data_IF_033222868258
#
_entry.id   IF_033222868258
#
_cell.length_a   1.000
_cell.length_b   1.000
_cell.length_c   1.000
_cell.angle_alpha   90.00
_cell.angle_beta   90.00
_cell.angle_gamma   90.00
#
_symmetry.space_group_name_H-M   'P 1'
#
loop_
_entity.id
_entity.type
_entity.pdbx_description
1 polymer ?
#
# COMPACT_ATOMS: atom_id res chain seq x y z
N UNK A 1 15.77 41.50 20.59
CA UNK A 1 14.50 41.99 20.41
C UNK A 1 13.81 40.94 19.99
N UNK A 2 13.23 39.90 20.91
CA UNK A 2 11.82 39.11 20.30
C UNK A 2 10.82 39.21 19.43
N UNK A 3 10.55 38.70 18.47
CA UNK A 3 9.63 38.67 17.73
C UNK A 3 8.83 38.75 16.11
N UNK A 4 8.92 37.88 16.00
CA UNK A 4 8.14 37.50 14.98
C UNK A 4 7.01 35.82 15.10
N UNK A 5 6.62 35.34 15.99
CA UNK A 5 5.77 34.20 15.84
C UNK A 5 4.80 34.49 14.74
N UNK A 6 4.99 33.48 13.66
CA UNK A 6 3.95 33.01 12.89
C UNK A 6 3.15 32.25 13.25
N UNK A 7 1.37 32.45 13.32
CA UNK A 7 0.50 31.91 13.81
C UNK A 7 0.47 30.30 12.93
N UNK A 8 0.37 29.27 13.97
CA UNK A 8 -0.16 28.01 13.15
C UNK A 8 -1.38 27.96 12.36
N UNK A 9 -1.19 28.02 11.31
CA UNK A 9 -2.38 27.62 10.05
C UNK A 9 -2.45 26.34 10.07
N UNK A 10 -3.88 26.23 11.26
CA UNK A 10 -4.42 25.05 11.41
C UNK A 10 -5.31 24.72 10.08
N UNK A 11 -4.95 24.24 9.48
CA UNK A 11 -6.27 23.53 8.81
C UNK A 11 -6.71 22.33 9.46
N UNK A 12 -8.11 22.88 9.49
CA UNK A 12 -8.83 21.74 10.28
C UNK A 12 -9.74 21.37 8.99
N UNK A 13 -9.09 20.00 9.10
CA UNK A 13 -9.75 19.25 7.67
C UNK A 13 -11.57 18.78 8.40
N UNK A 14 -12.36 19.70 7.90
CA UNK A 14 -13.53 19.06 8.06
C UNK A 14 -13.93 17.69 7.70
N UNK A 15 -14.28 17.06 8.52
CA UNK A 15 -15.03 15.90 7.81
C UNK A 15 -16.27 16.01 7.37
N UNK A 16 -16.02 15.58 6.23
CA UNK A 16 -17.33 15.48 4.71
C UNK A 16 -16.74 16.27 3.56
N UNK A 17 -15.48 16.94 3.46
CA UNK A 17 -15.35 17.49 2.34
C UNK A 17 -14.31 16.67 1.29
N UNK A 18 -15.07 15.22 0.88
CA UNK A 18 -14.55 14.48 0.09
C UNK A 18 -13.12 14.06 0.13
N UNK A 19 -12.35 13.86 0.87
CA UNK A 19 -10.58 13.81 1.02
C UNK A 19 -10.36 11.65 1.16
N UNK A 20 -11.41 11.04 -0.11
CA UNK A 20 -11.23 9.84 0.00
C UNK A 20 -10.42 9.23 -0.86
N UNK A 21 -10.12 7.61 -0.53
CA UNK A 21 -8.92 6.98 -1.31
C UNK A 21 -9.99 5.56 -2.31
N UNK A 22 -9.82 5.35 -2.96
CA UNK A 22 -10.67 4.05 -3.94
C UNK A 22 -10.91 3.06 -2.82
N UNK A 23 -11.74 2.22 -2.77
CA UNK A 23 -11.75 1.07 -2.32
C UNK A 23 -10.92 0.11 -1.94
N UNK A 24 -10.42 -0.09 -3.39
CA UNK A 24 -9.24 -0.88 -3.46
C UNK A 24 -7.58 -0.55 -2.82
N UNK A 25 -7.56 0.53 -2.64
CA UNK A 25 -6.42 1.35 -2.28
C UNK A 25 -6.34 0.26 -0.97
N UNK A 26 -4.81 0.30 -0.30
CA UNK A 26 -4.34 -0.57 0.59
C UNK A 26 -3.91 -0.07 1.54
N UNK A 27 -4.17 -0.36 3.07
CA UNK A 27 -3.91 -0.16 4.08
C UNK A 27 -2.94 -1.32 4.89
N UNK A 28 -1.86 -0.58 5.71
CA UNK A 28 -1.44 -1.78 6.47
C UNK A 28 -1.76 -1.34 7.84
N UNK A 29 -2.76 -2.31 8.42
CA UNK A 29 -2.90 -1.88 9.78
C UNK A 29 -1.81 -3.21 10.81
N UNK A 30 -1.94 -2.96 11.83
CA UNK A 30 -0.98 -3.41 13.07
C UNK A 30 -1.37 -4.58 13.78
N UNK A 31 -2.46 -5.06 13.40
CA UNK A 31 -2.89 -6.61 13.42
C UNK A 31 -3.44 -7.39 12.71
N UNK A 32 -3.94 -6.54 11.41
CA UNK A 32 -4.51 -7.59 10.64
C UNK A 32 -3.47 -7.40 9.34
N UNK A 33 -2.33 -6.76 9.24
CA UNK A 33 -1.47 -6.36 8.02
C UNK A 33 -1.91 -5.70 6.85
N UNK A 34 -1.69 -5.99 5.40
CA UNK A 34 -1.83 -5.53 4.45
C UNK A 34 -3.17 -5.92 4.01
N UNK A 35 -4.24 -4.43 4.44
CA UNK A 35 -6.18 -5.19 3.88
C UNK A 35 -6.34 -3.82 2.98
N UNK A 36 -7.55 -4.09 2.15
CA UNK A 36 -7.91 -3.02 1.68
C UNK A 36 -8.88 -2.24 2.17
N UNK A 37 -9.12 -0.77 1.97
CA UNK A 37 -10.22 0.11 2.38
C UNK A 37 -11.49 -0.92 2.48
N UNK A 38 -11.80 -1.03 1.33
CA UNK A 38 -13.02 -2.19 1.54
C UNK A 38 -13.31 -2.79 2.60
N UNK A 39 -12.13 -4.03 2.55
CA UNK A 39 -12.47 -4.75 3.48
C UNK A 39 -12.14 -4.35 5.21
N UNK A 40 -11.56 -3.14 5.07
CA UNK A 40 -11.58 -2.54 6.42
C UNK A 40 -12.75 -2.00 6.19
N UNK A 41 -13.51 -1.72 5.84
CA UNK A 41 -14.96 -0.89 5.83
C UNK A 41 -16.13 -1.95 6.52
N UNK A 42 -15.48 -3.55 5.87
CA UNK A 42 -16.32 -4.12 6.65
C UNK A 42 -16.33 -4.90 7.68
N UNK A 43 -15.55 -4.54 8.12
CA UNK A 43 -14.74 -4.83 9.77
C UNK A 43 -15.99 -3.90 10.37
N UNK A 44 -16.31 -2.80 10.05
CA UNK A 44 -16.95 -1.63 10.89
C UNK A 44 -18.47 -2.11 11.28
N UNK A 45 -18.46 -2.23 12.58
CA UNK A 45 -19.38 -2.57 13.21
C UNK A 45 -20.63 -1.34 13.70
N UNK A 46 -21.76 -1.72 13.41
CA UNK A 46 -22.94 -0.52 14.14
C UNK A 46 -23.06 0.36 13.53
N UNK A 47 -23.91 0.78 12.57
CA UNK A 47 -24.28 2.20 11.28
C UNK A 47 -24.61 3.16 12.40
N UNK A 48 -23.33 4.16 12.21
CA UNK A 48 -23.76 5.80 13.10
C UNK A 48 -25.02 6.21 11.99
N UNK A 49 -24.52 6.41 10.66
CA UNK A 49 -25.05 6.92 9.39
C UNK A 49 -25.21 6.49 8.31
N UNK A 50 -26.19 6.50 7.48
CA UNK A 50 -26.57 5.74 6.26
C UNK A 50 -27.57 6.76 5.55
N UNK A 51 -26.57 7.44 4.90
CA UNK A 51 -28.44 7.90 3.38
C UNK A 51 -27.27 7.28 2.09
N UNK A 52 -28.12 8.07 1.45
CA UNK A 52 -27.66 8.00 -0.16
C UNK A 52 -26.32 8.40 -0.58
N UNK A 53 -25.66 9.32 0.24
CA UNK A 53 -24.43 9.38 -0.11
C UNK A 53 -23.38 9.44 0.58
N UNK A 54 -23.52 9.27 1.96
CA UNK A 54 -22.35 8.65 2.94
C UNK A 54 -23.16 7.38 3.97
N UNK A 55 -22.18 6.49 4.47
CA UNK A 55 -22.33 5.31 5.53
C UNK A 55 -20.96 5.21 6.45
N UNK A 56 -21.47 5.43 7.35
CA UNK A 56 -20.11 5.94 8.93
C UNK A 56 -20.45 4.23 9.61
N UNK A 57 -19.46 3.94 10.09
CA UNK A 57 -19.41 3.00 11.01
C UNK A 57 -18.50 3.43 11.90
N UNK A 58 -18.89 2.55 13.30
CA UNK A 58 -17.38 1.97 14.02
C UNK A 58 -16.58 1.40 13.69
N UNK A 59 -15.62 2.02 14.22
CA UNK A 59 -14.32 0.85 14.36
C UNK A 59 -13.65 0.70 15.22
N UNK A 60 -13.16 0.11 15.70
CA UNK A 60 -12.40 0.13 17.15
C UNK A 60 -10.72 -0.87 16.77
N UNK A 61 -10.08 -0.33 15.71
CA UNK A 61 -8.92 -0.85 15.44
C UNK A 61 -7.96 0.13 15.31
N UNK A 62 -6.50 -0.06 16.04
CA UNK A 62 -5.25 0.84 15.85
C UNK A 62 -4.71 0.72 14.36
N UNK A 63 -4.53 1.81 14.47
CA UNK A 63 -3.88 2.24 12.91
C UNK A 63 -2.71 3.01 12.90
N UNK A 64 -2.22 3.20 11.95
CA UNK A 64 -0.69 4.34 11.95
C UNK A 64 -1.16 5.26 11.17
N UNK A 65 -0.48 6.39 12.00
CA UNK A 65 -0.86 7.68 12.05
C UNK A 65 0.49 8.59 11.80
N UNK A 66 0.68 9.50 10.96
CA UNK A 66 1.65 10.50 10.90
C UNK A 66 1.52 11.56 11.63
N UNK A 67 2.15 11.61 13.13
CA UNK A 67 2.12 13.08 13.53
C UNK A 67 2.54 14.21 13.50
N UNK A 68 2.22 15.43 14.36
CA UNK A 68 2.46 16.59 13.79
C UNK A 68 4.17 16.76 13.50
N UNK A 69 5.11 15.65 14.43
CA UNK A 69 6.56 15.78 14.55
C UNK A 69 7.27 15.13 13.65
N UNK A 70 6.33 14.42 12.85
CA UNK A 70 6.72 13.62 11.89
C UNK A 70 6.76 11.90 11.76
N UNK A 71 6.92 11.82 13.66
CA UNK A 71 6.50 10.41 14.03
C UNK A 71 5.50 10.09 13.62
N UNK A 72 5.69 7.94 13.24
CA UNK A 72 4.49 7.39 13.09
C UNK A 72 4.00 7.04 14.43
N UNK A 73 3.17 6.91 14.97
CA UNK A 73 1.98 6.39 16.04
C UNK A 73 0.66 6.17 15.76
N UNK A 74 0.68 4.94 16.82
CA UNK A 74 -0.96 4.35 16.71
C UNK A 74 -1.98 4.78 17.61
N UNK A 75 -3.14 4.83 16.59
CA UNK A 75 -4.13 5.74 17.07
C UNK A 75 -5.30 4.84 17.03
N UNK A 76 -6.31 4.75 17.98
CA UNK A 76 -7.73 3.86 17.46
C UNK A 76 -8.22 4.70 16.43
N UNK A 77 -9.09 4.51 15.56
CA UNK A 77 -9.70 4.76 14.56
C UNK A 77 -11.23 4.81 14.91
N UNK A 78 -11.64 5.93 15.74
CA UNK A 78 -13.29 5.24 15.97
C UNK A 78 -14.30 5.07 15.26
N UNK A 79 -13.92 5.30 13.65
CA UNK A 79 -15.22 5.11 12.47
C UNK A 79 -14.11 4.96 11.43
N UNK A 80 -15.40 4.41 11.00
CA UNK A 80 -15.03 4.38 9.09
C UNK A 80 -15.52 4.91 8.40
N UNK A 81 -15.93 5.35 7.18
CA UNK A 81 -16.42 6.68 6.58
C UNK A 81 -16.70 5.64 4.71
N UNK A 82 -17.34 5.61 4.22
CA UNK A 82 -17.66 5.36 2.88
C UNK A 82 -18.82 6.52 2.62
N UNK A 83 -18.09 6.78 1.13
CA UNK A 83 -18.95 8.40 0.06
C UNK A 83 -19.13 7.72 -0.73
N UNK A 84 -20.24 8.28 -1.50
CA UNK A 84 -20.38 7.95 -2.78
C UNK A 84 -19.66 9.27 -3.51
N UNK A 85 -18.59 9.09 -4.38
CA UNK A 85 -18.28 9.86 -4.76
C UNK A 85 -18.57 10.48 -6.37
N UNK A 86 -18.98 11.44 -6.97
CA UNK A 86 -19.06 10.97 -8.44
C UNK A 86 -18.28 12.45 -9.29
N UNK A 87 -17.08 11.47 -9.82
CA UNK A 87 -15.83 12.96 -10.04
C UNK A 87 -14.69 12.11 -10.76
N UNK A 88 -13.64 13.24 -11.21
CA UNK A 88 -12.54 12.10 -11.80
C UNK A 88 -11.72 11.75 -10.19
N UNK A 89 -10.85 10.86 -10.42
CA UNK A 89 -9.78 10.39 -9.45
C UNK A 89 -8.71 10.20 -9.98
N UNK A 90 -7.69 10.67 -9.03
CA UNK A 90 -6.33 11.00 -9.77
C UNK A 90 -5.48 9.57 -9.02
N UNK A 91 -5.03 9.53 -10.22
CA UNK A 91 -4.07 8.21 -9.44
C UNK A 91 -2.50 8.97 -9.67
N UNK A 92 -1.78 9.13 -8.26
CA UNK A 92 -0.28 9.25 -8.25
C UNK A 92 0.00 8.13 -7.87
N UNK A 93 1.67 8.49 -8.69
CA UNK A 93 2.38 7.52 -9.33
C UNK A 93 3.92 8.02 -8.64
N UNK A 94 4.77 6.92 -7.63
CA UNK A 94 5.46 7.74 -6.86
C UNK A 94 6.86 6.84 -8.03
N UNK A 95 8.26 7.65 -7.69
CA UNK A 95 9.02 6.95 -8.10
C UNK A 95 9.96 5.70 -8.13
N UNK A 96 9.01 5.00 -7.03
CA UNK A 96 10.05 3.31 -6.35
C UNK A 96 8.13 2.50 -6.81
N UNK A 97 7.44 3.54 -7.77
CA UNK A 97 6.29 2.18 -8.48
C UNK A 97 5.16 1.93 -7.77
N UNK A 98 5.29 2.80 -6.10
CA UNK A 98 3.93 2.99 -6.08
C UNK A 98 3.19 3.95 -6.23
N UNK A 99 1.67 3.55 -5.83
CA UNK A 99 0.58 4.63 -6.45
C UNK A 99 -0.65 4.57 -5.40
N UNK A 100 -0.99 5.42 -5.57
CA UNK A 100 -2.70 5.57 -4.65
C UNK A 100 -3.50 6.59 -5.21
N UNK A 101 -4.67 5.88 -5.73
CA UNK A 101 -5.81 6.80 -6.10
C UNK A 101 -6.42 7.77 -5.12
N UNK A 102 -6.56 8.85 -5.58
CA UNK A 102 -7.28 9.69 -4.43
C UNK A 102 -8.35 10.51 -5.22
N UNK A 103 -9.13 11.23 -4.62
CA UNK A 103 -9.78 12.33 -4.54
C UNK A 103 -8.46 13.54 -5.18
N UNK A 104 -9.24 14.83 -5.87
CA UNK A 104 -8.55 15.43 -6.35
C UNK A 104 -7.74 16.75 -5.33
N UNK A 105 -8.62 16.59 -4.61
CA UNK A 105 -8.93 17.66 -2.75
C UNK A 105 -8.42 16.59 -1.39
N UNK A 106 -7.68 15.48 -2.19
CA UNK A 106 -7.07 15.20 -0.91
C UNK A 106 -5.72 15.23 -0.74
N UNK A 107 -5.18 15.60 0.34
CA UNK A 107 -4.28 16.31 0.72
C UNK A 107 -2.60 15.44 1.22
N UNK A 108 -1.98 15.78 0.39
CA UNK A 108 -0.31 14.83 0.64
C UNK A 108 0.65 15.74 1.13
N UNK A 109 1.69 15.23 2.54
CA UNK A 109 2.19 15.84 2.97
C UNK A 109 3.50 16.00 1.94
N UNK A 110 3.99 17.63 1.75
CA UNK A 110 5.34 17.60 0.71
C UNK A 110 6.18 18.25 1.83
N UNK A 111 7.91 18.64 1.26
CA UNK A 111 8.85 19.29 1.87
C UNK A 111 8.53 20.68 2.21
N UNK A 112 7.20 21.56 0.98
CA UNK A 112 6.81 22.57 1.17
C UNK A 112 5.64 22.75 2.06
N UNK A 113 4.91 21.51 2.55
CA UNK A 113 3.92 21.80 3.54
C UNK A 113 2.85 21.10 2.72
N UNK A 114 1.44 21.01 3.61
CA UNK A 114 0.23 20.34 2.59
C UNK A 114 -0.04 20.77 1.63
N UNK A 115 -0.18 19.88 0.58
CA UNK A 115 -0.88 20.32 -1.17
C UNK A 115 -1.64 18.96 -1.66
N UNK A 116 -3.00 19.51 -2.09
CA UNK A 116 -3.99 19.11 -3.09
C UNK A 116 -3.23 17.94 -3.75
N UNK A 117 -3.98 16.94 -3.88
CA UNK A 117 -3.74 15.90 -4.99
C UNK A 117 -2.85 16.31 -6.33
N UNK A 118 -4.61 17.42 -6.64
CA UNK A 118 -5.24 18.19 -8.00
C UNK A 118 -3.49 18.68 -8.52
N UNK A 119 -2.93 19.54 -6.99
CA UNK A 119 -1.73 20.28 -7.43
C UNK A 119 -0.71 19.69 -7.62
N UNK A 120 -0.26 18.81 -7.35
CA UNK A 120 0.62 17.97 -7.43
C UNK A 120 1.32 17.45 -8.53
N UNK A 121 2.51 18.03 -8.72
CA UNK A 121 3.49 17.82 -10.30
C UNK A 121 4.33 16.87 -10.17
N UNK A 122 4.57 16.36 -11.39
CA UNK A 122 6.06 15.44 -11.28
C UNK A 122 7.40 16.21 -10.88
N UNK A 123 8.00 15.27 -9.67
CA UNK A 123 8.84 15.81 -9.27
C UNK A 123 9.30 16.76 -7.85
N UNK A 124 7.53 16.90 -7.63
CA UNK A 124 7.17 17.27 -5.97
C UNK A 124 7.62 15.97 -5.21
N UNK A 125 8.20 16.40 -4.04
CA UNK A 125 8.71 15.39 -2.95
C UNK A 125 7.11 14.78 -2.12
N UNK A 126 6.74 13.89 -1.99
CA UNK A 126 5.61 13.46 -0.75
C UNK A 126 6.08 12.61 0.39
N UNK A 127 5.67 12.84 1.41
CA UNK A 127 5.91 11.92 2.33
C UNK A 127 5.70 10.75 2.33
N UNK A 128 6.68 9.77 2.45
CA UNK A 128 6.36 7.99 2.82
C UNK A 128 7.30 7.95 4.17
N UNK A 129 5.91 6.59 4.72
CA UNK A 129 7.04 6.42 6.10
C UNK A 129 8.07 5.56 5.75
N UNK A 130 9.01 5.93 6.65
CA UNK A 130 10.29 4.97 6.29
C UNK A 130 10.23 3.78 6.71
N UNK A 131 9.34 3.09 7.64
CA UNK A 131 9.20 1.67 8.03
C UNK A 131 7.36 1.79 8.51
N UNK A 132 7.05 0.85 8.38
CA UNK A 132 5.78 0.70 8.72
C UNK A 132 5.85 -0.65 9.65
N UNK A 133 5.16 -1.07 10.89
CA UNK A 133 5.16 -2.34 11.59
C UNK A 133 3.96 -3.05 11.32
N UNK A 134 3.69 -3.62 10.17
CA UNK A 134 2.87 -4.70 10.50
C UNK A 134 2.88 -6.21 11.10
N UNK A 135 2.16 -6.86 11.91
CA UNK A 135 1.90 -7.80 11.82
C UNK A 135 1.85 -8.90 10.67
N UNK A 136 2.36 -8.72 9.66
CA UNK A 136 2.29 -9.33 8.64
C UNK A 136 3.48 -10.80 8.57
N UNK A 137 2.30 -11.63 8.33
CA UNK A 137 3.41 -12.68 8.68
C UNK A 137 4.33 -12.90 7.70
N UNK A 138 5.58 -13.71 7.72
CA UNK A 138 6.55 -13.06 6.55
C UNK A 138 5.71 -13.95 5.40
N UNK A 139 5.15 -14.90 5.36
CA UNK A 139 4.28 -15.22 4.09
C UNK A 139 3.75 -14.27 3.46
N UNK A 140 3.01 -13.55 3.99
CA UNK A 140 2.45 -12.33 3.31
C UNK A 140 3.53 -11.02 2.58
N UNK A 141 4.14 -10.72 3.47
CA UNK A 141 5.61 -10.04 2.84
C UNK A 141 6.33 -10.36 1.68
N UNK A 142 6.48 -11.67 1.52
CA UNK A 142 7.05 -12.11 0.61
C UNK A 142 6.09 -12.48 -0.41
N UNK A 143 4.87 -12.97 -0.32
CA UNK A 143 4.11 -12.71 -1.61
C UNK A 143 3.81 -11.36 -2.00
N UNK A 144 3.69 -10.09 -1.38
CA UNK A 144 3.97 -8.72 -1.67
C UNK A 144 5.41 -8.61 -2.41
N UNK A 145 6.57 -9.10 -2.30
CA UNK A 145 7.84 -9.30 -2.64
C UNK A 145 7.92 -9.76 -4.38
N UNK A 146 7.13 -11.22 -3.97
CA UNK A 146 6.79 -11.38 -5.29
C UNK A 146 6.02 -11.04 -6.41
N UNK A 147 4.71 -10.14 -6.09
CA UNK A 147 3.95 -9.70 -6.59
C UNK A 147 4.96 -8.58 -7.79
N UNK A 148 5.56 -7.90 -7.00
CA UNK A 148 6.68 -6.51 -7.95
C UNK A 148 7.52 -7.48 -8.50
N UNK A 149 8.30 -8.30 -8.20
CA UNK A 149 9.15 -9.47 -9.20
C UNK A 149 8.87 -9.89 -9.84
N UNK A 150 7.53 -11.12 -9.89
CA UNK A 150 7.24 -12.21 -10.85
C UNK A 150 6.82 -11.53 -12.08
N UNK A 151 6.99 -10.82 -12.44
CA UNK A 151 6.93 -9.78 -13.84
C UNK A 151 6.84 -11.15 -14.83
N UNK A 152 6.08 -11.12 -16.18
CA UNK A 152 5.84 -12.09 -17.18
C UNK A 152 7.49 -12.41 -17.98
N UNK A 153 8.21 -11.19 -17.93
CA UNK A 153 9.44 -10.91 -18.42
C UNK A 153 10.71 -11.09 -17.15
N UNK A 154 10.80 -11.63 -16.10
CA UNK A 154 11.27 -12.09 -14.60
C UNK A 154 12.30 -13.73 -15.28
N UNK A 155 13.64 -13.60 -15.12
CA UNK A 155 14.23 -14.42 -15.57
C UNK A 155 15.24 -14.46 -13.55
N UNK A 156 15.30 -15.23 -13.27
CA UNK A 156 15.32 -15.68 -11.92
C UNK A 156 16.44 -16.54 -11.48
N UNK A 157 17.38 -16.66 -11.46
CA UNK A 157 17.92 -18.17 -10.36
C UNK A 157 17.71 -18.48 -9.45
N UNK A 158 17.71 -19.65 -8.81
CA UNK A 158 17.51 -20.66 -7.54
C UNK A 158 18.36 -21.38 -7.09
N UNK A 159 18.50 -21.07 -6.21
CA UNK A 159 19.39 -21.50 -4.74
C UNK A 159 19.20 -23.27 -4.81
N UNK A 160 20.90 -23.61 -4.80
CA UNK A 160 21.19 -25.07 -5.28
C UNK A 160 20.44 -25.98 -4.52
N UNK A 161 19.59 -25.72 -3.38
CA UNK A 161 19.25 -26.59 -2.47
C UNK A 161 17.52 -26.84 -3.30
N UNK A 162 16.88 -25.83 -4.39
CA UNK A 162 16.08 -26.05 -5.07
C UNK A 162 16.15 -26.56 -6.57
N UNK A 163 17.14 -26.39 -6.95
CA UNK A 163 18.28 -27.19 -8.27
C UNK A 163 18.30 -28.68 -8.34
N UNK A 164 18.51 -28.81 -7.02
CA UNK A 164 18.43 -30.14 -7.16
C UNK A 164 17.50 -31.08 -6.80
N UNK A 165 15.68 -30.32 -6.36
CA UNK A 165 14.71 -31.33 -6.11
C UNK A 165 14.26 -31.20 -7.51
N UNK A 166 14.49 -30.33 -7.99
CA UNK A 166 14.01 -29.92 -9.47
C UNK A 166 14.56 -30.45 -10.92
N UNK A 167 15.87 -31.54 -10.64
CA UNK A 167 16.89 -32.06 -11.25
C UNK A 167 15.86 -33.12 -12.26
N UNK A 168 14.64 -33.58 -11.73
CA UNK A 168 14.21 -34.80 -12.33
C UNK A 168 12.80 -34.24 -13.11
N UNK A 169 12.29 -32.89 -12.65
CA UNK A 169 11.15 -32.33 -13.92
C UNK A 169 11.62 -31.57 -15.25
N UNK A 170 12.74 -31.37 -15.22
CA UNK A 170 13.17 -30.70 -16.20
C UNK A 170 13.90 -32.29 -17.76
N UNK A 171 13.69 -32.17 -18.13
CA UNK A 171 14.00 -33.28 -19.33
C UNK A 171 13.66 -32.95 -21.01
N UNK A 172 14.49 -33.65 -21.60
CA UNK A 172 14.87 -32.85 -23.17
C UNK A 172 15.49 -31.32 -23.28
N UNK A 173 14.55 -30.81 -23.94
CA UNK A 173 14.64 -29.92 -24.98
C UNK A 173 14.84 -28.45 -23.39
N UNK A 174 14.25 -28.64 -22.64
CA UNK A 174 14.75 -27.86 -21.17
C UNK A 174 15.31 -28.33 -20.14
N UNK A 175 16.57 -28.89 -20.67
CA UNK A 175 17.62 -29.73 -19.35
C UNK A 175 18.65 -27.72 -19.05
N UNK A 176 18.50 -27.27 -20.04
CA UNK A 176 19.29 -26.27 -20.29
C UNK A 176 19.35 -25.01 -18.85
N UNK A 177 17.46 -24.82 -18.74
CA UNK A 177 17.39 -23.93 -17.78
C UNK A 177 17.70 -24.28 -16.28
N UNK A 178 18.36 -25.90 -15.96
CA UNK A 178 18.98 -26.15 -14.51
C UNK A 178 19.60 -26.18 -14.77
N UNK A 179 21.13 -26.10 -15.94
CA UNK A 179 22.58 -26.11 -16.50
C UNK A 179 22.98 -24.65 -16.58
N UNK A 180 22.22 -23.47 -16.86
CA UNK A 180 22.39 -22.31 -16.50
C UNK A 180 21.79 -21.69 -15.59
N UNK A 181 20.97 -22.14 -14.81
CA UNK A 181 20.06 -21.77 -13.34
C UNK A 181 19.03 -20.11 -13.82
N UNK A 182 18.13 -20.79 -15.37
CA UNK A 182 17.24 -19.81 -15.82
C UNK A 182 16.30 -19.85 -15.72
N UNK A 183 15.48 -19.53 -15.16
CA UNK A 183 13.87 -20.16 -15.22
C UNK A 183 12.59 -18.78 -15.15
N UNK A 184 12.04 -18.85 -16.12
CA UNK A 184 11.17 -18.17 -16.35
C UNK A 184 9.67 -18.29 -14.84
N UNK A 185 9.23 -16.51 -14.90
CA UNK A 185 8.11 -16.66 -14.09
C UNK A 185 7.00 -18.18 -14.50
N UNK A 186 6.67 -18.34 -15.43
CA UNK A 186 5.38 -19.56 -15.69
C UNK A 186 6.57 -21.15 -14.78
N UNK A 187 7.85 -20.99 -14.64
CA UNK A 187 8.47 -22.27 -14.68
C UNK A 187 8.33 -22.27 -12.71
N UNK A 188 8.13 -21.03 -12.36
CA UNK A 188 8.34 -20.67 -10.79
C UNK A 188 7.17 -20.90 -10.32
N UNK A 189 5.99 -20.55 -11.07
CA UNK A 189 4.74 -20.68 -10.44
C UNK A 189 4.02 -22.01 -10.60
N UNK A 190 4.70 -22.72 -11.68
CA UNK A 190 4.24 -24.29 -12.06
C UNK A 190 5.00 -25.34 -10.98
N UNK A 191 6.11 -24.88 -10.81
CA UNK A 191 7.05 -26.00 -9.44
C UNK A 191 6.90 -25.25 -8.05
N UNK A 192 5.73 -24.22 -7.89
CA UNK A 192 5.92 -23.28 -6.63
C UNK A 192 7.43 -22.69 -6.20
N UNK A 193 7.91 -22.36 -7.02
CA UNK A 193 9.45 -22.02 -6.38
C UNK A 193 10.19 -20.78 -5.87
N UNK A 194 8.90 -19.69 -5.60
CA UNK A 194 8.62 -18.76 -5.33
C UNK A 194 9.53 -18.68 -4.05
N UNK A 195 9.96 -19.35 -3.31
CA UNK A 195 11.14 -19.00 -1.94
C UNK A 195 12.34 -19.89 -1.74
N UNK A 196 12.65 -20.00 -3.68
CA UNK A 196 13.89 -20.33 -3.75
C UNK A 196 14.82 -19.64 -4.31
N UNK A 197 13.95 -18.54 -5.11
CA UNK A 197 14.87 -17.68 -6.01
C UNK A 197 15.67 -16.78 -5.53
N UNK A 198 17.06 -16.64 -5.76
CA UNK A 198 18.36 -15.66 -5.41
C UNK A 198 18.15 -14.68 -6.09
#
# INVERSE_FOLDING_TARGET
MKRIRQPIIAVLGHVDHGKCLLPDEKIIVPELGEVTLKELFELGEGVIVKDREKEIRKLNIDIHVVAHDGTIQRVKSPYIWRLRHRGKVLKIRLKNWHSVSVTPEHPFLTNKGWKRADQLKPGDYVAVPKRIEGNESYERFMQFVYSKILTEKLIAKLNENALKKIRKHFKGNKIYKIQKNVFRKEDIEELNLKNSIE
#
